data_IF_274294766526
#
_entry.id   IF_274294766526
#
_cell.length_a   1.000
_cell.length_b   1.000
_cell.length_c   1.000
_cell.angle_alpha   90.00
_cell.angle_beta   90.00
_cell.angle_gamma   90.00
#
_symmetry.space_group_name_H-M   'P 1'
#
loop_
_entity.id
_entity.type
_entity.pdbx_description
1 polymer ?
#
# COMPACT_ATOMS: atom_id res chain seq x y z
N UNK A 1 -6.47 -6.95 -63.47
CA UNK A 1 -6.23 -7.44 -61.51
C UNK A 1 -6.37 -6.13 -61.52
N UNK A 2 -7.67 -6.26 -60.67
CA UNK A 2 -8.20 -4.84 -59.79
C UNK A 2 -7.68 -4.57 -58.44
N UNK A 3 -6.88 -4.63 -57.80
CA UNK A 3 -6.83 -4.74 -56.35
C UNK A 3 -7.19 -3.73 -55.13
N UNK A 4 -7.94 -4.09 -54.54
CA UNK A 4 -8.83 -3.36 -53.65
C UNK A 4 -8.01 -3.44 -52.54
N UNK A 5 -7.75 -1.87 -52.34
CA UNK A 5 -7.16 -1.16 -51.05
C UNK A 5 -8.02 -1.60 -50.12
N UNK A 6 -7.35 -1.80 -48.92
CA UNK A 6 -8.23 -2.91 -47.55
C UNK A 6 -8.01 -1.15 -47.01
N UNK A 7 -9.06 -0.43 -46.27
CA UNK A 7 -9.33 0.47 -45.61
C UNK A 7 -8.60 -0.12 -44.69
N UNK A 8 -8.29 0.90 -44.20
CA UNK A 8 -7.72 0.32 -42.39
C UNK A 8 -8.29 1.28 -41.69
N UNK A 9 -9.55 0.92 -40.85
CA UNK A 9 -10.33 1.63 -40.06
C UNK A 9 -9.25 1.40 -38.52
N UNK A 10 -9.33 2.99 -38.11
CA UNK A 10 -8.62 3.26 -36.54
C UNK A 10 -9.70 2.33 -35.90
N UNK A 11 -8.80 1.33 -34.81
CA UNK A 11 -9.70 0.48 -33.75
C UNK A 11 -10.22 1.78 -33.22
N UNK A 12 -11.70 1.78 -32.51
CA UNK A 12 -11.90 2.81 -31.62
C UNK A 12 -12.10 1.94 -30.23
N UNK A 13 -11.13 2.26 -29.55
CA UNK A 13 -11.43 2.12 -28.01
C UNK A 13 -12.94 2.66 -27.40
N UNK A 14 -13.31 1.47 -26.94
CA UNK A 14 -14.68 2.11 -26.16
C UNK A 14 -14.56 3.51 -24.98
N UNK A 15 -13.54 3.32 -24.80
CA UNK A 15 -13.41 5.16 -24.16
C UNK A 15 -12.60 5.74 -24.66
N UNK A 16 -13.35 7.01 -25.38
CA UNK A 16 -11.87 7.65 -26.08
C UNK A 16 -10.96 8.66 -25.14
N UNK A 17 -10.12 8.54 -25.46
CA UNK A 17 -9.02 9.07 -24.33
C UNK A 17 -8.36 10.43 -24.00
N UNK A 18 -8.89 11.23 -25.34
CA UNK A 18 -9.26 12.17 -25.92
C UNK A 18 -10.75 12.83 -25.57
N UNK A 19 -11.09 12.26 -24.37
CA UNK A 19 -12.38 13.59 -23.88
C UNK A 19 -11.89 14.71 -23.06
N UNK A 20 -12.39 15.60 -23.58
CA UNK A 20 -11.82 16.98 -23.03
C UNK A 20 -12.59 17.28 -21.70
N UNK A 21 -12.29 18.21 -21.11
CA UNK A 21 -12.08 18.47 -19.40
C UNK A 21 -13.21 18.76 -18.95
N UNK A 22 -14.39 17.80 -18.56
CA UNK A 22 -15.70 18.51 -17.91
C UNK A 22 -15.83 17.31 -17.28
N UNK A 23 -16.02 17.81 -16.27
CA UNK A 23 -16.28 16.96 -14.69
C UNK A 23 -17.05 16.17 -14.26
N UNK A 24 -17.15 14.62 -14.10
CA UNK A 24 -17.97 14.47 -13.02
C UNK A 24 -17.40 13.20 -12.37
N UNK A 25 -17.27 12.69 -10.77
CA UNK A 25 -16.62 12.21 -10.13
C UNK A 25 -16.50 10.82 -9.94
N UNK A 26 -15.46 9.75 -9.27
CA UNK A 26 -15.84 8.72 -8.85
C UNK A 26 -14.56 7.90 -8.54
N UNK A 27 -13.21 8.15 -9.23
CA UNK A 27 -11.77 7.83 -9.39
C UNK A 27 -10.97 8.66 -9.16
N UNK A 28 -9.64 8.48 -8.32
CA UNK A 28 -8.87 9.52 -8.82
C UNK A 28 -7.75 9.25 -9.73
N UNK A 29 -8.40 9.62 -10.82
CA UNK A 29 -7.56 9.61 -12.00
C UNK A 29 -6.68 9.94 -11.69
N UNK A 30 -5.17 9.34 -11.79
CA UNK A 30 -3.82 9.59 -11.13
C UNK A 30 -3.38 11.13 -12.48
N UNK A 31 -2.81 12.50 -11.99
CA UNK A 31 -3.07 13.50 -12.34
C UNK A 31 -2.10 12.95 -13.59
N UNK A 32 -2.40 14.18 -14.80
CA UNK A 32 -1.83 13.47 -15.91
C UNK A 32 -0.14 13.67 -15.69
N UNK A 33 -0.07 14.87 -14.48
CA UNK A 33 1.60 14.92 -14.21
C UNK A 33 2.33 13.59 -13.70
N UNK A 34 1.19 12.53 -13.07
CA UNK A 34 1.85 11.47 -12.46
C UNK A 34 1.97 10.43 -13.70
N UNK A 35 1.00 10.50 -14.97
CA UNK A 35 1.24 9.52 -15.94
C UNK A 35 2.74 10.07 -16.55
N UNK A 36 2.65 11.40 -16.97
CA UNK A 36 3.83 12.25 -17.91
C UNK A 36 5.22 12.35 -17.22
N UNK A 37 5.24 12.33 -15.81
CA UNK A 37 6.50 12.15 -15.27
C UNK A 37 7.61 11.29 -15.13
N UNK A 38 8.84 11.69 -15.17
CA UNK A 38 9.48 10.37 -15.42
C UNK A 38 9.76 9.48 -14.59
N UNK A 39 9.65 8.26 -15.49
CA UNK A 39 9.53 6.99 -14.95
C UNK A 39 10.54 7.06 -13.66
N UNK A 40 10.23 6.90 -12.43
CA UNK A 40 11.09 6.73 -11.35
C UNK A 40 11.85 5.90 -11.17
N UNK A 41 13.15 5.97 -11.30
CA UNK A 41 14.77 5.00 -11.55
C UNK A 41 14.14 3.86 -11.10
N UNK A 42 14.69 2.91 -11.90
CA UNK A 42 14.68 1.66 -11.74
C UNK A 42 14.88 0.95 -10.09
N UNK A 43 15.97 1.46 -9.70
CA UNK A 43 16.57 1.14 -8.46
C UNK A 43 15.81 1.94 -7.52
N UNK A 44 15.38 2.90 -7.74
CA UNK A 44 13.52 2.80 -6.62
C UNK A 44 12.73 1.98 -6.01
N UNK A 45 12.50 1.42 -7.62
CA UNK A 45 11.27 0.26 -7.35
C UNK A 45 12.29 -0.52 -6.33
N UNK A 46 13.13 -1.35 -7.14
CA UNK A 46 14.16 -2.39 -6.32
C UNK A 46 14.15 -1.90 -4.47
N UNK A 47 14.69 -0.79 -4.32
CA UNK A 47 14.41 -0.47 -2.99
C UNK A 47 12.74 -0.76 -2.23
N UNK A 48 11.73 -0.46 -3.03
CA UNK A 48 10.48 -0.06 -2.19
C UNK A 48 10.68 -1.47 -2.01
N UNK A 49 10.36 -2.56 -3.26
CA UNK A 49 10.33 -4.02 -2.90
C UNK A 49 11.15 -4.22 -1.62
N UNK A 50 12.51 -4.41 -1.25
CA UNK A 50 13.21 -4.55 -0.95
C UNK A 50 12.73 -4.33 0.81
N UNK A 51 11.85 -2.44 0.89
CA UNK A 51 12.23 -2.47 1.87
C UNK A 51 10.26 -2.93 2.16
N UNK A 52 9.95 -3.28 1.84
CA UNK A 52 7.97 -3.69 1.54
C UNK A 52 8.50 -5.56 2.43
N UNK A 53 9.42 -6.16 1.89
CA UNK A 53 10.17 -7.55 2.43
C UNK A 53 10.62 -7.39 3.34
N UNK A 54 11.78 -6.13 4.06
CA UNK A 54 12.28 -6.63 5.27
C UNK A 54 11.23 -5.89 6.10
N UNK A 55 9.86 -4.93 5.64
CA UNK A 55 8.73 -4.70 6.92
C UNK A 55 7.48 -4.68 6.63
N UNK A 56 7.30 -6.12 5.96
CA UNK A 56 6.14 -6.80 5.92
C UNK A 56 5.74 -7.95 7.43
N UNK A 57 6.97 -8.72 8.02
CA UNK A 57 7.22 -8.98 8.63
C UNK A 57 6.77 -8.22 10.16
N UNK A 58 7.48 -7.43 10.97
CA UNK A 58 7.93 -6.22 11.98
C UNK A 58 5.93 -5.93 11.73
N UNK A 59 5.60 -5.16 10.71
CA UNK A 59 4.36 -4.50 10.86
C UNK A 59 3.33 -5.43 10.83
N UNK A 60 3.13 -6.53 10.73
CA UNK A 60 2.15 -7.48 11.22
C UNK A 60 1.78 -7.61 12.37
N UNK A 61 3.52 -8.26 12.85
CA UNK A 61 3.72 -8.11 14.51
C UNK A 61 3.18 -7.12 15.04
N UNK A 62 3.36 -5.62 15.14
CA UNK A 62 2.77 -4.67 15.50
C UNK A 62 1.25 -4.81 15.56
N UNK A 63 0.78 -4.92 13.73
CA UNK A 63 -0.65 -4.98 14.21
C UNK A 63 -1.25 -5.97 15.05
N UNK A 64 -1.00 -7.49 14.80
CA UNK A 64 -1.47 -8.02 15.66
C UNK A 64 -1.47 -8.34 17.27
N UNK A 65 -0.49 -7.37 17.63
CA UNK A 65 0.35 -6.67 18.90
C UNK A 65 -1.24 -5.83 19.45
N UNK A 66 -1.24 -4.73 18.40
CA UNK A 66 -2.35 -3.69 18.66
C UNK A 66 -3.66 -4.80 18.36
N UNK A 67 -3.84 -5.48 17.85
CA UNK A 67 -5.59 -6.49 17.95
C UNK A 67 -5.83 -6.80 19.00
N UNK A 68 -4.72 -7.80 19.35
CA UNK A 68 -5.08 -8.49 20.88
C UNK A 68 -4.88 -7.45 21.81
N UNK A 69 -4.42 -6.70 21.90
CA UNK A 69 -4.32 -5.39 23.41
C UNK A 69 -5.39 -4.92 23.29
N UNK A 70 -6.00 -4.15 22.25
CA UNK A 70 -7.37 -3.79 21.76
C UNK A 70 -8.63 -4.47 22.29
N UNK A 71 -8.44 -6.26 22.05
CA UNK A 71 -9.32 -7.12 22.54
C UNK A 71 -9.53 -7.69 23.57
N UNK A 72 -7.84 -7.19 24.63
CA UNK A 72 -7.94 -7.35 25.72
C UNK A 72 -8.39 -6.31 26.73
N UNK A 73 -8.42 -5.03 26.15
CA UNK A 73 -8.74 -3.86 26.60
C UNK A 73 -10.41 -3.41 26.37
N UNK A 74 -10.92 -4.37 25.26
CA UNK A 74 -12.34 -3.67 24.83
C UNK A 74 -12.73 -2.14 24.23
N UNK A 75 -11.59 -2.45 23.59
CA UNK A 75 -10.84 -1.04 22.87
C UNK A 75 -10.77 -1.38 20.79
N UNK A 76 -11.64 -0.40 19.74
CA UNK A 76 -11.49 -0.91 18.57
C UNK A 76 -9.87 -0.51 18.32
N UNK A 77 -9.45 -1.53 17.92
CA UNK A 77 -8.06 -1.75 17.07
C UNK A 77 -7.83 -0.49 15.85
N UNK A 78 -9.06 -0.45 15.14
CA UNK A 78 -8.34 0.95 14.29
C UNK A 78 -8.19 2.18 14.57
N UNK A 79 -9.43 2.67 15.31
CA UNK A 79 -9.99 3.33 16.25
C UNK A 79 -8.20 4.14 16.99
N UNK A 80 -7.33 2.59 17.49
CA UNK A 80 -6.44 2.99 18.38
C UNK A 80 -4.95 3.91 17.58
N UNK A 81 -5.44 2.87 16.19
CA UNK A 81 -4.17 3.10 15.27
C UNK A 81 -4.10 4.36 14.60
N UNK A 82 -5.16 4.83 14.56
CA UNK A 82 -5.37 6.31 14.02
C UNK A 82 -4.91 7.41 14.74
N UNK A 83 -4.81 6.64 15.67
CA UNK A 83 -4.37 7.62 16.78
C UNK A 83 -3.11 7.71 17.31
N UNK A 84 -2.04 6.60 16.80
CA UNK A 84 -0.65 6.20 16.77
C UNK A 84 0.20 7.20 15.56
N UNK A 85 1.16 7.81 16.48
CA UNK A 85 1.64 8.66 15.88
C UNK A 85 2.66 7.73 15.40
N UNK A 86 3.55 8.80 13.86
CA UNK A 86 4.40 7.82 13.56
C UNK A 86 5.73 7.23 14.37
N UNK A 87 5.94 8.22 15.78
CA UNK A 87 7.22 8.01 16.16
C UNK A 87 6.81 6.79 16.97
N UNK A 88 5.25 6.65 17.81
CA UNK A 88 4.88 5.23 18.49
C UNK A 88 5.01 4.24 17.43
N UNK A 89 5.16 4.38 16.05
CA UNK A 89 5.01 3.01 15.39
C UNK A 89 6.56 2.69 15.10
N UNK A 90 7.66 3.43 14.85
CA UNK A 90 8.94 3.52 14.99
C UNK A 90 9.51 3.07 16.49
N UNK A 91 8.58 3.51 17.50
CA UNK A 91 9.48 2.34 18.70
C UNK A 91 8.70 1.07 18.49
N UNK A 92 8.18 0.48 18.06
CA UNK A 92 7.79 -1.20 18.43
C UNK A 92 8.63 -1.82 18.07
N UNK A 93 8.99 -1.84 16.45
CA UNK A 93 10.56 -2.21 16.01
C UNK A 93 11.52 -2.29 16.80
N UNK A 94 11.73 -1.47 17.51
CA UNK A 94 13.06 -1.67 19.03
C UNK A 94 13.11 -3.12 19.65
N UNK A 95 11.91 -3.64 19.98
CA UNK A 95 11.76 -4.89 20.40
C UNK A 95 11.67 -5.78 19.88
N UNK A 96 12.90 -6.59 19.65
CA UNK A 96 13.28 -7.63 18.93
C UNK A 96 12.00 -8.63 18.78
N UNK A 97 11.20 -8.70 19.65
CA UNK A 97 10.15 -10.19 19.96
C UNK A 97 9.04 -9.27 18.60
N UNK A 98 8.92 -7.92 18.30
CA UNK A 98 8.03 -7.68 17.02
C UNK A 98 8.91 -8.54 15.93
N UNK A 99 10.58 -8.43 15.06
CA UNK A 99 10.74 -9.24 14.47
C UNK A 99 10.62 -10.62 13.90
N UNK A 100 10.22 -11.47 15.06
CA UNK A 100 9.75 -12.74 15.11
C UNK A 100 8.78 -13.04 15.45
N UNK A 101 7.94 -13.36 14.85
CA UNK A 101 6.72 -14.49 15.25
C UNK A 101 5.32 -13.54 16.01
N UNK A 102 5.81 -12.34 16.25
CA UNK A 102 5.01 -11.91 17.36
C UNK A 102 5.09 -13.02 18.83
N UNK A 103 5.31 -13.84 19.03
CA UNK A 103 5.45 -14.68 20.28
C UNK A 103 6.09 -14.20 21.19
N UNK A 104 7.04 -14.15 20.82
CA UNK A 104 7.74 -13.73 22.08
C UNK A 104 7.43 -12.44 23.31
N UNK A 105 6.22 -11.35 22.72
CA UNK A 105 5.83 -10.61 23.55
C UNK A 105 4.82 -10.79 24.29
N UNK A 106 4.07 -12.07 23.55
CA UNK A 106 2.96 -12.81 24.44
C UNK A 106 3.09 -13.76 25.48
N UNK A 107 4.82 -14.14 25.57
CA UNK A 107 5.26 -15.06 26.47
C UNK A 107 5.70 -13.99 27.59
N UNK A 108 5.91 -13.01 27.39
CA UNK A 108 6.69 -12.21 28.17
C UNK A 108 5.33 -11.56 29.30
N UNK A 109 4.29 -11.35 28.66
CA UNK A 109 3.25 -10.71 29.58
C UNK A 109 1.81 -12.22 29.87
N UNK A 110 2.66 -13.13 29.62
CA UNK A 110 2.41 -14.62 30.25
C UNK A 110 2.80 -14.78 31.53
N UNK A 111 4.18 -14.37 31.60
CA UNK A 111 5.60 -14.87 32.83
C UNK A 111 5.26 -13.70 33.75
N UNK A 112 4.70 -12.30 33.51
CA UNK A 112 4.80 -11.35 34.37
C UNK A 112 3.35 -11.12 34.97
#
# INVERSE_FOLDING_TARGET
MSGRMLEVSCAEHPYPWTGGDEHDGGEERPRQTAIMGDVPPSYLCEHTKELRTLLLSPMTNIIRRLVIGCAADECDAVRKARKMSLDEVFQEPKDEAVWFDGLGGLERRRND
#
